data_IF_547053377265
#
_entry.id   IF_547053377265
#
_cell.length_a   1.000
_cell.length_b   1.000
_cell.length_c   1.000
_cell.angle_alpha   90.00
_cell.angle_beta   90.00
_cell.angle_gamma   90.00
#
_symmetry.space_group_name_H-M   'P 1'
#
loop_
_entity.id
_entity.type
_entity.pdbx_description
1 polymer ?
#
# COMPACT_ATOMS: atom_id res chain seq x y z
N UNK A 1 18.68 -8.64 -22.50
CA UNK A 1 17.56 -8.10 -20.98
C UNK A 1 17.73 -6.89 -20.40
N UNK A 2 16.65 -6.33 -20.40
CA UNK A 2 16.78 -4.92 -19.60
C UNK A 2 16.22 -4.88 -18.33
N UNK A 3 16.89 -4.77 -17.33
CA UNK A 3 16.18 -4.39 -15.89
C UNK A 3 16.44 -2.76 -15.52
N UNK A 4 15.99 -2.78 -14.30
CA UNK A 4 16.26 -1.21 -13.87
C UNK A 4 16.07 -2.09 -12.42
N UNK A 5 17.35 -0.89 -11.66
CA UNK A 5 17.28 -1.22 -9.74
C UNK A 5 17.14 0.34 -9.53
N UNK A 6 16.34 0.27 -8.30
CA UNK A 6 15.46 1.41 -8.07
C UNK A 6 15.67 0.76 -6.53
N UNK A 7 15.78 2.18 -5.53
CA UNK A 7 15.44 1.74 -3.94
C UNK A 7 14.37 1.25 -3.78
N UNK A 8 14.37 0.60 -2.47
CA UNK A 8 13.39 -0.19 -1.46
C UNK A 8 12.97 0.21 -0.39
N UNK A 9 11.50 0.77 -1.08
CA UNK A 9 10.85 2.17 -0.08
C UNK A 9 10.27 1.37 1.19
N UNK A 10 10.51 -0.30 1.43
CA UNK A 10 10.79 -0.30 2.49
C UNK A 10 11.84 -0.97 3.35
N UNK A 11 13.02 -0.67 3.56
CA UNK A 11 14.00 -1.28 3.80
C UNK A 11 14.38 -0.84 5.42
N UNK A 12 13.74 -1.70 6.18
CA UNK A 12 13.11 -1.30 7.26
C UNK A 12 13.13 -2.31 8.55
N UNK A 13 13.83 -2.12 9.58
CA UNK A 13 14.22 -3.64 10.27
C UNK A 13 12.38 -3.72 11.31
N UNK A 14 11.73 -3.01 11.14
CA UNK A 14 9.85 -3.19 11.33
C UNK A 14 9.06 -3.91 10.54
N UNK A 15 8.37 -5.24 11.20
CA UNK A 15 7.50 -5.63 10.20
C UNK A 15 6.34 -4.79 9.68
N UNK A 16 6.18 -5.58 8.26
CA UNK A 16 4.83 -4.92 7.55
C UNK A 16 3.70 -5.20 8.08
N UNK A 17 2.66 -5.28 8.48
CA UNK A 17 1.79 -5.96 8.77
C UNK A 17 0.79 -5.89 7.70
N UNK A 18 0.52 -4.96 6.77
CA UNK A 18 -0.49 -4.76 5.56
C UNK A 18 0.34 -3.82 4.29
N UNK A 19 0.02 -4.06 3.01
CA UNK A 19 0.41 -3.69 1.98
C UNK A 19 -0.81 -3.41 1.16
N UNK A 20 -0.52 -2.16 1.08
CA UNK A 20 -1.46 -1.78 0.13
C UNK A 20 -0.80 -1.02 -1.69
N UNK A 21 -1.45 -1.58 -2.87
CA UNK A 21 -1.21 -0.98 -3.90
C UNK A 21 -2.39 -0.09 -4.22
N UNK A 22 -2.39 1.71 -4.49
CA UNK A 22 -3.79 2.42 -4.25
C UNK A 22 -3.01 3.36 -5.57
N UNK A 23 -4.33 3.17 -5.87
CA UNK A 23 -4.35 4.37 -7.75
C UNK A 23 -5.45 4.86 -8.05
N UNK A 24 -6.28 5.54 -6.94
CA UNK A 24 -7.31 5.68 -7.07
C UNK A 24 -8.59 5.46 -7.90
N UNK A 25 -8.89 4.32 -8.63
CA UNK A 25 -9.85 3.95 -9.24
C UNK A 25 -9.95 3.02 -8.77
N UNK A 26 -11.54 2.27 -9.67
CA UNK A 26 -12.53 1.35 -8.62
C UNK A 26 -12.38 0.13 -9.49
N UNK A 27 -11.97 0.05 -10.83
CA UNK A 27 -12.00 -1.63 -11.24
C UNK A 27 -10.98 -2.35 -11.66
N UNK A 28 -11.08 -3.36 -10.95
CA UNK A 28 -10.21 -4.72 -10.80
C UNK A 28 -8.91 -3.87 -9.74
N UNK A 29 -9.87 -3.40 -8.84
CA UNK A 29 -9.01 -2.91 -7.63
C UNK A 29 -9.68 -3.06 -6.05
N UNK A 30 -9.92 -4.87 -6.21
CA UNK A 30 -9.87 -5.74 -4.98
C UNK A 30 -8.90 -7.23 -5.24
N UNK A 31 -9.09 -7.65 -4.31
CA UNK A 31 -8.09 -8.56 -3.85
C UNK A 31 -8.93 -9.60 -3.75
N UNK A 32 -8.64 -11.17 -4.54
CA UNK A 32 -9.95 -12.11 -4.47
C UNK A 32 -9.75 -13.42 -2.84
N UNK A 33 -10.48 -12.89 -1.67
CA UNK A 33 -10.50 -13.34 -0.42
C UNK A 33 -10.65 -14.10 0.33
N UNK A 34 -9.72 -15.24 -0.72
CA UNK A 34 -9.58 -16.74 0.09
C UNK A 34 -8.79 -17.05 1.08
N UNK A 35 -8.16 -15.84 1.02
CA UNK A 35 -7.08 -16.10 2.24
C UNK A 35 -6.31 -14.78 2.42
N UNK A 36 -6.16 -13.87 3.27
CA UNK A 36 -5.32 -12.90 3.48
C UNK A 36 -4.13 -13.20 4.60
N UNK A 37 -2.96 -12.99 3.73
CA UNK A 37 -1.62 -13.25 4.43
C UNK A 37 -1.11 -12.07 4.41
N UNK A 38 0.52 -11.92 4.90
CA UNK A 38 1.38 -10.67 5.22
C UNK A 38 2.07 -10.19 3.64
N UNK A 39 1.95 -10.87 2.78
CA UNK A 39 2.09 -11.00 1.53
C UNK A 39 1.28 -10.58 0.42
N UNK A 40 0.75 -10.68 1.07
CA UNK A 40 -1.39 -10.10 0.16
C UNK A 40 -0.72 -8.93 0.25
N UNK A 41 -0.91 -8.07 -0.98
CA UNK A 41 -0.96 -6.73 -1.66
C UNK A 41 -2.80 -6.11 -1.94
N UNK A 42 -3.21 -5.89 -0.88
CA UNK A 42 -4.59 -5.16 -0.82
C UNK A 42 -4.77 -4.33 -1.77
N UNK A 43 -5.72 -4.00 -2.08
CA UNK A 43 -6.22 -2.64 -3.18
C UNK A 43 -6.96 -1.98 -2.74
N UNK A 44 -7.41 -0.03 -3.82
CA UNK A 44 -8.39 0.25 -3.19
C UNK A 44 -9.53 0.22 -2.76
N UNK A 45 -10.16 -0.93 -3.10
CA UNK A 45 -11.26 -1.34 -2.56
C UNK A 45 -11.70 -2.10 -1.41
N UNK A 46 -10.32 -2.54 -0.83
CA UNK A 46 -10.06 -3.77 0.23
C UNK A 46 -9.40 -2.93 1.58
N UNK A 47 -9.04 -1.54 1.04
CA UNK A 47 -8.82 -0.60 1.63
C UNK A 47 -9.90 -0.02 3.16
N UNK A 48 -10.20 -0.43 4.17
CA UNK A 48 -11.50 -0.52 5.15
C UNK A 48 -10.31 0.40 6.45
N UNK A 49 -9.72 1.65 6.26
CA UNK A 49 -9.05 2.30 7.15
C UNK A 49 -9.07 3.80 6.93
N UNK A 50 -8.84 4.68 7.69
CA UNK A 50 -8.55 6.10 7.78
C UNK A 50 -7.62 6.35 8.44
N UNK A 51 -6.85 6.93 7.76
CA UNK A 51 -5.24 7.52 8.13
C UNK A 51 -5.64 8.78 8.79
N UNK A 52 -5.18 8.93 10.13
CA UNK A 52 -5.18 10.27 10.71
C UNK A 52 -3.51 10.70 10.69
N UNK A 53 -3.49 11.81 10.26
CA UNK A 53 -2.03 12.36 10.33
C UNK A 53 -2.03 14.27 10.90
N UNK A 54 -0.87 14.19 11.79
CA UNK A 54 -0.52 15.87 11.89
C UNK A 54 -0.74 16.97 11.31
N UNK A 55 -1.67 17.63 10.79
CA UNK A 55 -1.79 18.59 10.47
C UNK A 55 -0.54 19.02 8.98
N UNK A 56 0.07 19.16 9.91
CA UNK A 56 1.98 19.64 8.78
C UNK A 56 2.23 18.63 8.21
N UNK A 57 2.25 17.04 8.84
CA UNK A 57 2.45 16.00 8.09
C UNK A 57 1.32 15.83 6.46
N UNK A 58 0.24 16.10 6.77
CA UNK A 58 -1.01 15.91 5.76
C UNK A 58 -0.56 17.19 4.70
N UNK A 59 -0.42 18.24 4.99
CA UNK A 59 0.28 19.68 4.26
C UNK A 59 1.39 19.15 3.27
N UNK A 60 2.21 18.38 3.94
CA UNK A 60 3.41 17.88 3.43
C UNK A 60 3.29 16.94 2.05
N UNK A 61 2.45 15.82 2.45
CA UNK A 61 2.14 15.11 1.24
C UNK A 61 1.04 15.33 0.51
N UNK A 62 0.41 16.60 0.62
CA UNK A 62 -0.52 16.85 -0.31
C UNK A 62 -0.24 17.95 -1.14
#
# INVERSE_FOLDING_TARGET
>A
FRFVVMGNMFCTELRIHRRFDLKGSSQGRSTDKIEIDENTTLKDLDLNYQFFLEPSWRQALL
#
